data_IF_751404217634
#
_entry.id   IF_751404217634
#
_cell.length_a   1.000
_cell.length_b   1.000
_cell.length_c   1.000
_cell.angle_alpha   90.00
_cell.angle_beta   90.00
_cell.angle_gamma   90.00
#
_symmetry.space_group_name_H-M   'P 1'
#
loop_
_entity.id
_entity.type
_entity.pdbx_description
1 polymer ?
#
# COMPACT_ATOMS: atom_id res chain seq x y z
N UNK A 1 27.54 -43.46 22.56
CA UNK A 1 28.01 -42.26 21.88
C UNK A 1 26.44 -40.94 22.81
N UNK A 2 26.57 -40.61 23.67
CA UNK A 2 26.13 -39.50 23.95
C UNK A 2 25.53 -38.49 22.88
N UNK A 3 24.82 -38.14 22.65
CA UNK A 3 23.64 -37.39 21.49
C UNK A 3 24.26 -36.10 22.03
N UNK A 4 25.16 -35.73 21.47
CA UNK A 4 25.45 -33.70 22.24
C UNK A 4 24.04 -33.16 21.77
N UNK A 5 23.52 -32.73 22.75
CA UNK A 5 22.55 -31.37 22.94
C UNK A 5 22.92 -30.39 22.37
N UNK A 6 22.78 -30.01 21.21
CA UNK A 6 22.48 -29.38 20.35
C UNK A 6 22.38 -27.80 20.84
N UNK A 7 23.27 -27.43 20.68
CA UNK A 7 23.51 -25.75 21.68
C UNK A 7 21.91 -24.71 20.49
N UNK A 8 21.28 -24.40 21.21
CA UNK A 8 20.35 -23.38 20.25
C UNK A 8 20.77 -22.05 20.85
N UNK A 9 20.83 -21.29 19.56
CA UNK A 9 21.57 -19.53 19.00
C UNK A 9 20.69 -18.85 19.08
N UNK A 10 20.54 -17.98 19.91
CA UNK A 10 18.90 -16.88 20.46
C UNK A 10 19.87 -16.17 19.63
N UNK A 11 19.04 -15.39 18.41
CA UNK A 11 19.20 -14.00 18.07
C UNK A 11 18.28 -12.73 18.23
N UNK A 12 18.66 -11.54 18.53
CA UNK A 12 18.40 -10.60 19.37
C UNK A 12 18.68 -9.38 18.42
N UNK A 13 17.62 -8.35 18.53
CA UNK A 13 18.14 -6.93 18.23
C UNK A 13 18.12 -6.56 19.44
N UNK A 14 19.33 -5.37 19.44
CA UNK A 14 19.23 -4.78 20.23
C UNK A 14 18.21 -3.53 20.34
N UNK A 15 18.78 -2.10 21.24
CA UNK A 15 17.94 -0.74 20.31
C UNK A 15 18.71 -0.01 19.84
N UNK A 16 20.16 -0.73 19.54
CA UNK A 16 20.56 0.32 18.10
C UNK A 16 20.88 -0.67 17.03
N UNK A 17 19.55 -1.21 17.16
CA UNK A 17 19.51 -2.47 15.15
C UNK A 17 21.26 -3.35 15.14
N UNK A 18 21.58 -3.71 16.52
CA UNK A 18 22.65 -4.64 16.25
C UNK A 18 22.37 -5.87 16.75
N UNK A 19 22.55 -6.70 15.62
CA UNK A 19 22.42 -8.30 16.04
C UNK A 19 22.99 -8.66 17.42
N UNK A 20 22.48 -9.12 18.49
CA UNK A 20 23.05 -10.12 19.62
C UNK A 20 23.15 -11.50 19.06
N UNK A 21 24.05 -12.21 19.65
CA UNK A 21 23.83 -13.65 19.82
C UNK A 21 23.92 -13.97 21.36
N UNK A 22 22.86 -14.96 21.90
CA UNK A 22 23.10 -15.56 23.76
C UNK A 22 22.93 -16.87 22.99
N UNK A 23 24.19 -17.71 23.39
CA UNK A 23 24.30 -18.48 24.31
C UNK A 23 23.91 -18.99 25.07
N UNK A 24 23.22 -20.69 24.71
CA UNK A 24 22.21 -21.08 26.16
C UNK A 24 23.04 -22.39 26.08
N UNK A 25 23.44 -22.76 27.23
CA UNK A 25 24.11 -24.27 27.71
C UNK A 25 24.32 -24.17 29.54
N UNK A 26 23.87 -25.52 29.70
CA UNK A 26 24.25 -25.65 31.06
C UNK A 26 25.93 -26.01 32.01
N UNK A 27 26.77 -25.13 30.93
CA UNK A 27 28.23 -24.69 31.43
C UNK A 27 28.08 -23.05 31.54
N UNK A 28 27.20 -22.71 31.80
CA UNK A 28 27.29 -21.23 31.93
C UNK A 28 26.36 -20.94 33.05
N UNK A 29 27.46 -20.84 34.75
CA UNK A 29 27.19 -20.70 35.89
C UNK A 29 27.17 -18.90 36.17
N UNK A 30 26.88 -18.50 34.61
CA UNK A 30 26.52 -16.87 34.94
C UNK A 30 25.55 -16.49 33.86
N UNK A 31 24.54 -15.65 34.24
CA UNK A 31 23.46 -14.85 33.33
C UNK A 31 23.73 -14.18 32.04
N UNK A 32 23.47 -15.35 31.49
CA UNK A 32 23.38 -14.90 29.45
C UNK A 32 24.47 -14.10 29.25
N UNK A 33 25.48 -14.48 28.37
CA UNK A 33 26.52 -13.90 27.57
C UNK A 33 25.95 -13.53 26.55
N UNK A 34 25.85 -12.17 26.26
CA UNK A 34 25.19 -11.62 25.28
C UNK A 34 26.63 -10.63 24.27
N UNK A 35 26.68 -11.65 22.96
CA UNK A 35 27.81 -10.82 22.09
C UNK A 35 27.21 -10.05 20.90
N UNK A 36 27.51 -9.06 21.08
CA UNK A 36 27.30 -7.87 20.06
C UNK A 36 27.68 -8.39 18.76
N UNK A 37 27.51 -8.61 17.48
CA UNK A 37 28.00 -8.87 16.24
C UNK A 37 27.93 -7.43 15.16
N UNK A 38 29.34 -6.79 14.59
CA UNK A 38 29.36 -5.89 14.06
C UNK A 38 28.61 -6.02 12.51
N UNK A 39 28.07 -5.19 11.99
CA UNK A 39 27.34 -5.63 11.24
C UNK A 39 26.70 -4.85 9.92
N UNK A 40 25.53 -5.46 9.34
CA UNK A 40 24.62 -4.27 8.99
C UNK A 40 23.85 -5.81 8.38
N UNK A 41 22.13 -4.66 8.52
CA UNK A 41 21.36 -6.12 7.58
C UNK A 41 21.04 -5.49 5.98
N UNK A 42 20.84 -6.57 5.13
CA UNK A 42 20.36 -6.61 3.87
C UNK A 42 19.11 -7.13 3.11
N UNK A 43 18.45 -6.81 2.41
CA UNK A 43 17.30 -7.32 2.35
C UNK A 43 17.64 -7.67 0.81
N UNK A 44 17.66 -8.59 0.59
CA UNK A 44 17.81 -9.45 -1.29
C UNK A 44 16.08 -9.61 -1.73
N UNK A 45 16.84 -10.12 -3.16
CA UNK A 45 15.41 -10.10 -4.35
C UNK A 45 14.14 -10.96 -3.97
N UNK A 46 14.26 -11.57 -3.14
CA UNK A 46 13.05 -12.36 -2.31
C UNK A 46 12.80 -11.56 -1.07
N UNK A 47 13.07 -10.62 -0.42
CA UNK A 47 12.71 -10.24 0.84
C UNK A 47 13.43 -10.74 1.64
N UNK A 48 14.33 -11.64 1.71
CA UNK A 48 15.17 -12.29 2.98
C UNK A 48 16.05 -10.94 3.56
N UNK A 49 16.03 -11.57 5.00
CA UNK A 49 17.14 -10.52 5.66
C UNK A 49 18.52 -11.33 5.45
N UNK A 50 18.95 -10.74 6.00
CA UNK A 50 20.94 -11.39 5.98
C UNK A 50 20.95 -10.59 6.78
N UNK A 51 22.14 -10.69 7.87
CA UNK A 51 23.29 -9.56 8.71
C UNK A 51 24.06 -10.10 7.83
N UNK A 52 25.16 -9.04 7.46
CA UNK A 52 26.72 -9.31 6.92
C UNK A 52 27.60 -8.99 8.05
N UNK A 53 28.23 -9.67 8.20
CA UNK A 53 29.06 -8.95 9.34
C UNK A 53 30.12 -8.76 9.10
N UNK A 54 31.03 -7.50 9.88
CA UNK A 54 31.89 -6.77 9.28
C UNK A 54 33.42 -7.40 10.05
N UNK A 55 34.16 -7.74 8.93
CA UNK A 55 35.75 -8.13 9.65
C UNK A 55 36.25 -7.33 10.50
N UNK A 56 37.44 -7.23 11.44
CA UNK A 56 37.36 -9.17 11.41
C UNK A 56 36.21 -9.37 12.92
N UNK A 57 36.15 -10.75 12.63
CA UNK A 57 34.87 -11.32 13.57
C UNK A 57 35.93 -11.52 15.13
N UNK A 58 35.46 -11.59 16.48
CA UNK A 58 35.83 -11.67 17.23
C UNK A 58 36.64 -13.10 17.30
N UNK A 59 37.96 -12.75 18.05
CA UNK A 59 38.67 -14.23 18.00
C UNK A 59 38.10 -15.39 18.55
N UNK A 60 38.07 -16.42 17.66
CA UNK A 60 37.67 -17.80 18.55
C UNK A 60 35.98 -17.99 18.11
N UNK A 61 35.16 -16.93 17.50
CA UNK A 61 33.83 -17.27 17.15
C UNK A 61 33.94 -17.62 15.75
N UNK A 62 33.28 -19.05 15.88
CA UNK A 62 32.43 -19.41 14.25
C UNK A 62 31.56 -18.53 13.40
N UNK A 63 31.70 -17.53 13.68
CA UNK A 63 30.38 -16.72 12.86
C UNK A 63 30.82 -16.42 11.76
N UNK A 64 29.74 -17.15 10.96
CA UNK A 64 29.51 -16.71 9.42
C UNK A 64 29.52 -15.52 8.91
N UNK A 65 30.33 -14.94 7.85
CA UNK A 65 30.27 -13.46 7.35
C UNK A 65 29.04 -13.29 7.04
N UNK A 66 28.08 -14.27 6.65
CA UNK A 66 26.54 -14.10 6.63
C UNK A 66 25.59 -14.60 7.29
N UNK A 67 24.85 -14.30 8.30
CA UNK A 67 23.42 -14.94 9.11
C UNK A 67 22.34 -14.70 7.88
N UNK A 68 21.45 -15.44 7.44
CA UNK A 68 20.35 -15.72 6.88
C UNK A 68 18.95 -15.57 7.86
N UNK A 69 18.29 -15.27 7.60
CA UNK A 69 17.18 -14.58 9.12
C UNK A 69 15.94 -15.03 8.14
N UNK A 70 15.62 -16.17 8.00
CA UNK A 70 13.89 -16.43 8.10
C UNK A 70 13.15 -16.71 8.98
N UNK A 71 11.84 -15.87 8.19
CA UNK A 71 11.06 -15.22 8.96
C UNK A 71 9.77 -14.91 8.09
N UNK A 72 8.66 -14.48 9.25
CA UNK A 72 7.38 -13.71 8.28
C UNK A 72 7.27 -12.41 8.83
N UNK A 73 7.22 -11.49 8.07
CA UNK A 73 7.43 -9.56 8.30
C UNK A 73 6.21 -9.23 8.25
N UNK A 74 5.79 -8.20 9.41
CA UNK A 74 5.04 -7.49 10.30
C UNK A 74 5.23 -6.21 10.21
N UNK A 75 4.70 -5.18 10.73
CA UNK A 75 4.41 -3.76 10.48
C UNK A 75 3.98 -3.72 12.21
N UNK A 76 4.86 -3.14 13.10
CA UNK A 76 4.71 -3.30 14.21
C UNK A 76 3.22 -1.52 14.44
N UNK A 77 3.22 -1.41 15.52
CA UNK A 77 2.21 0.05 16.26
C UNK A 77 3.08 1.13 16.05
N UNK A 78 4.43 1.21 16.17
CA UNK A 78 5.34 2.46 15.52
C UNK A 78 5.48 1.94 14.65
N UNK A 79 5.08 1.55 13.41
CA UNK A 79 5.93 1.24 12.42
C UNK A 79 7.01 1.08 12.40
N UNK A 80 7.57 -0.16 13.15
CA UNK A 80 8.83 -0.80 12.98
C UNK A 80 8.84 -2.09 11.89
N UNK A 81 9.84 -2.00 11.73
CA UNK A 81 9.74 -3.64 10.67
C UNK A 81 10.29 -4.76 11.36
N UNK A 82 9.09 -5.90 12.02
CA UNK A 82 9.21 -7.06 12.91
C UNK A 82 9.49 -8.08 11.67
N UNK A 83 10.32 -8.97 12.13
CA UNK A 83 10.49 -10.32 11.53
C UNK A 83 10.45 -11.72 12.11
N UNK A 84 9.28 -12.18 12.90
CA UNK A 84 9.17 -13.52 13.03
C UNK A 84 9.69 -14.99 12.58
N UNK A 85 10.71 -14.92 13.54
CA UNK A 85 11.69 -16.33 12.90
C UNK A 85 11.18 -17.67 12.62
N UNK A 86 11.23 -18.38 11.43
CA UNK A 86 11.05 -19.72 11.20
C UNK A 86 11.90 -20.57 11.92
N UNK A 87 11.23 -21.79 12.18
CA UNK A 87 12.19 -22.56 12.72
C UNK A 87 13.06 -23.22 11.86
N UNK A 88 14.51 -22.67 11.98
CA UNK A 88 15.59 -23.27 11.19
C UNK A 88 16.82 -23.28 11.97
N UNK A 89 17.70 -24.73 11.70
CA UNK A 89 18.78 -24.97 12.48
C UNK A 89 18.96 -24.41 13.85
N UNK A 90 19.57 -24.03 14.35
CA UNK A 90 19.86 -23.15 15.61
C UNK A 90 19.34 -22.28 16.12
N UNK A 91 18.12 -21.60 15.33
CA UNK A 91 17.25 -20.48 15.77
C UNK A 91 16.39 -21.11 16.47
N UNK A 92 15.53 -20.09 17.48
CA UNK A 92 14.41 -20.59 18.40
C UNK A 92 13.35 -19.97 17.87
N UNK A 93 12.11 -20.98 17.27
CA UNK A 93 10.70 -20.41 16.96
C UNK A 93 10.66 -19.68 17.66
N UNK A 94 9.87 -18.24 17.05
CA UNK A 94 8.36 -17.60 17.44
C UNK A 94 9.94 -16.34 17.76
N UNK A 95 11.17 -16.29 18.07
CA UNK A 95 11.23 -15.07 18.23
C UNK A 95 11.69 -13.95 17.12
N UNK A 96 10.80 -12.75 17.71
CA UNK A 96 10.42 -11.30 16.69
C UNK A 96 12.11 -10.68 16.91
N UNK A 97 12.80 -10.65 16.06
CA UNK A 97 13.35 -9.64 15.26
C UNK A 97 12.60 -7.98 14.92
N UNK A 98 12.94 -6.98 16.29
CA UNK A 98 12.28 -5.96 16.22
C UNK A 98 13.07 -4.50 15.08
N UNK A 99 13.34 -4.40 13.88
CA UNK A 99 14.26 -3.16 13.23
C UNK A 99 14.00 -2.16 13.71
N UNK A 100 14.28 -1.03 14.22
CA UNK A 100 13.88 0.19 14.45
C UNK A 100 14.39 1.34 13.63
N UNK A 101 13.19 1.86 12.99
CA UNK A 101 13.38 2.48 11.94
C UNK A 101 12.04 3.38 11.01
N UNK A 102 12.70 4.19 10.47
CA UNK A 102 11.16 4.67 9.67
C UNK A 102 11.21 4.85 8.21
N UNK A 103 9.99 4.48 7.53
CA UNK A 103 9.24 4.29 6.40
C UNK A 103 9.70 5.71 5.61
N UNK A 104 10.55 5.74 4.64
CA UNK A 104 10.87 6.41 3.81
C UNK A 104 10.28 7.12 3.04
N UNK A 105 9.74 5.82 2.37
CA UNK A 105 8.63 6.41 0.94
C UNK A 105 8.34 4.50 0.50
N UNK A 106 6.92 5.15 -0.31
CA UNK A 106 6.50 4.45 -1.06
C UNK A 106 6.13 4.12 -2.49
N UNK A 107 6.65 3.38 -2.91
CA UNK A 107 6.83 3.51 -4.50
C UNK A 107 6.39 2.15 -5.07
N UNK A 108 5.82 2.44 -6.50
CA UNK A 108 5.24 1.35 -7.14
C UNK A 108 4.87 -0.11 -6.78
N UNK A 109 5.83 -0.33 -6.54
CA UNK A 109 6.41 -1.94 -6.23
C UNK A 109 7.23 -1.95 -4.94
N UNK A 110 7.30 -1.07 -4.34
CA UNK A 110 8.28 -1.22 -3.10
C UNK A 110 7.86 -0.01 -2.16
N UNK A 111 8.59 -0.51 -0.93
CA UNK A 111 8.83 -0.21 0.31
C UNK A 111 9.94 0.16 0.95
N UNK A 112 10.35 1.72 0.73
CA UNK A 112 11.48 2.32 1.65
C UNK A 112 11.65 2.30 2.59
N UNK A 113 12.48 1.10 4.16
CA UNK A 113 12.91 1.32 5.62
C UNK A 113 14.16 1.61 5.62
N UNK A 114 14.48 2.75 6.57
CA UNK A 114 15.78 3.37 6.92
C UNK A 114 15.83 3.03 8.29
N UNK A 115 16.67 2.18 8.62
CA UNK A 115 17.61 1.44 9.47
C UNK A 115 18.72 2.17 9.85
N UNK A 116 19.00 2.25 11.19
CA UNK A 116 19.81 3.55 11.88
C UNK A 116 20.79 2.10 12.42
N UNK A 117 21.80 2.10 12.44
CA UNK A 117 22.61 1.14 13.64
C UNK A 117 23.69 1.86 14.19
N UNK A 118 24.41 1.80 15.23
CA UNK A 118 25.77 2.72 16.27
C UNK A 118 26.80 1.49 16.71
N UNK A 119 27.73 1.64 16.26
CA UNK A 119 28.70 0.68 16.40
C UNK A 119 29.33 1.14 17.92
N UNK A 120 29.82 0.20 18.48
CA UNK A 120 30.72 0.67 20.05
C UNK A 120 31.34 1.92 20.44
N UNK A 121 32.34 2.15 19.17
CA UNK A 121 32.65 3.81 19.18
C UNK A 121 31.73 5.06 18.90
N UNK A 122 30.23 4.48 18.82
CA UNK A 122 29.40 5.82 19.05
C UNK A 122 29.10 6.15 17.62
N UNK A 123 29.82 5.63 16.97
CA UNK A 123 29.80 5.75 15.12
C UNK A 123 28.13 5.32 14.44
N UNK A 124 27.56 6.39 13.95
CA UNK A 124 26.07 6.42 13.64
C UNK A 124 26.42 5.90 12.20
N UNK A 125 25.53 4.58 11.47
CA UNK A 125 25.61 4.46 10.17
C UNK A 125 23.77 4.31 10.06
N UNK A 126 23.50 4.66 9.12
CA UNK A 126 22.38 4.57 8.41
C UNK A 126 22.03 4.23 7.06
N UNK A 127 20.93 2.93 6.89
CA UNK A 127 21.27 2.14 5.74
C UNK A 127 19.65 1.63 5.28
N UNK A 128 19.31 1.89 3.85
CA UNK A 128 17.89 1.56 3.10
C UNK A 128 18.11 -0.02 3.34
N UNK A 129 16.74 -0.40 3.70
CA UNK A 129 16.08 -2.06 3.11
C UNK A 129 15.16 -1.48 2.78
N UNK A 130 15.03 -2.15 1.23
CA UNK A 130 14.03 -1.91 0.05
C UNK A 130 13.08 -3.56 0.30
N UNK A 131 12.07 -3.55 0.91
CA UNK A 131 10.98 -4.71 0.27
C UNK A 131 10.03 -4.54 -0.86
N UNK A 132 10.46 -5.46 -1.78
CA UNK A 132 9.71 -5.28 -2.89
C UNK A 132 8.47 -6.15 -2.54
N UNK A 133 6.79 -5.93 -3.42
CA UNK A 133 5.76 -6.00 -3.04
C UNK A 133 5.11 -5.62 -4.07
N UNK A 134 3.75 -5.25 -3.44
CA UNK A 134 2.49 -4.72 -4.21
C UNK A 134 1.72 -4.34 -3.52
N UNK A 135 1.17 -3.09 -3.55
CA UNK A 135 -0.08 -2.81 -2.75
C UNK A 135 -1.60 -3.08 -2.80
N UNK A 136 -2.05 -3.38 -1.93
CA UNK A 136 -3.33 -3.79 -2.02
C UNK A 136 -4.33 -3.21 -0.50
N UNK A 137 -5.44 -3.06 -1.17
CA UNK A 137 -6.32 -2.44 0.03
C UNK A 137 -6.84 -4.12 1.01
N UNK A 138 -6.68 -4.08 2.56
CA UNK A 138 -7.32 -5.35 3.09
C UNK A 138 -9.15 -5.32 2.81
N UNK A 139 -9.69 -6.44 3.57
CA UNK A 139 -11.53 -6.14 4.15
C UNK A 139 -11.92 -5.45 4.37
N UNK A 140 -10.91 -4.56 5.21
CA UNK A 140 -11.28 -3.37 6.04
C UNK A 140 -11.12 -2.45 5.36
N UNK A 141 -10.43 -2.20 3.90
CA UNK A 141 -9.75 -0.84 3.63
C UNK A 141 -8.95 -0.31 3.79
N UNK A 142 -7.64 -0.94 4.94
CA UNK A 142 -6.67 -0.72 5.73
C UNK A 142 -5.60 -0.98 4.14
N UNK A 143 -4.62 0.17 4.14
CA UNK A 143 -3.44 0.12 3.00
C UNK A 143 -2.99 -1.29 3.86
N UNK A 144 -2.31 -2.02 2.72
CA UNK A 144 -1.22 -3.03 2.92
C UNK A 144 -0.51 -3.36 1.79
N UNK A 145 0.74 -4.02 2.08
CA UNK A 145 1.76 -4.07 1.58
C UNK A 145 1.86 -5.09 1.49
N UNK A 146 2.11 -6.18 0.14
CA UNK A 146 2.09 -7.45 -0.29
C UNK A 146 3.54 -7.80 -0.52
N UNK A 147 4.03 -8.48 0.88
CA UNK A 147 5.61 -8.77 0.37
C UNK A 147 5.63 -9.93 -0.50
N UNK A 148 5.93 -9.68 -1.98
CA UNK A 148 6.44 -10.79 -2.67
C UNK A 148 7.53 -11.66 -2.07
N UNK A 149 7.24 -13.09 -2.45
CA UNK A 149 8.18 -14.33 -1.98
C UNK A 149 8.97 -14.71 -2.97
N UNK A 150 9.70 -15.61 -3.71
CA UNK A 150 10.25 -16.49 -4.21
C UNK A 150 9.37 -17.70 -4.65
N UNK A 151 9.35 -18.35 -3.05
CA UNK A 151 8.68 -19.20 -2.30
C UNK A 151 7.99 -19.27 -0.67
N UNK A 152 6.49 -19.84 -0.86
CA UNK A 152 5.78 -19.00 0.45
C UNK A 152 4.17 -18.67 0.17
N UNK A 153 3.94 -18.47 1.52
CA UNK A 153 2.73 -17.50 1.89
C UNK A 153 2.96 -16.06 1.55
N UNK A 154 2.07 -15.35 0.76
CA UNK A 154 2.08 -14.41 1.04
C UNK A 154 1.87 -13.08 1.90
N UNK A 155 2.78 -12.43 2.30
CA UNK A 155 3.07 -11.59 3.96
C UNK A 155 2.45 -9.72 3.59
N UNK A 156 1.48 -9.40 4.52
CA UNK A 156 1.10 -8.23 4.50
C UNK A 156 1.44 -7.34 5.52
N UNK A 157 2.59 -6.07 5.21
CA UNK A 157 2.45 -4.98 6.27
C UNK A 157 1.15 -4.29 5.76
N UNK A 158 0.39 -4.17 7.43
CA UNK A 158 -0.90 -3.65 7.71
C UNK A 158 -0.80 -2.41 8.10
N UNK A 159 -0.81 -1.05 7.30
CA UNK A 159 -0.76 0.17 7.98
C UNK A 159 -2.36 0.34 8.86
N UNK A 160 -2.12 0.39 9.94
CA UNK A 160 -3.38 0.44 11.37
C UNK A 160 -3.68 1.80 11.56
N UNK A 161 -3.57 2.87 10.65
CA UNK A 161 -3.74 4.32 10.67
C UNK A 161 -5.19 4.65 9.84
N UNK A 162 -5.55 5.47 9.97
CA UNK A 162 -6.66 5.85 8.48
C UNK A 162 -5.87 6.57 7.93
N UNK A 163 -6.26 6.86 6.45
CA UNK A 163 -6.03 7.67 5.47
C UNK A 163 -6.90 8.55 5.21
N UNK A 164 -6.31 9.37 4.25
CA UNK A 164 -7.47 10.82 3.34
C UNK A 164 -6.70 11.11 2.34
N UNK A 165 -7.42 11.74 0.89
CA UNK A 165 -7.13 12.41 0.18
C UNK A 165 -6.42 13.96 0.31
N UNK A 166 -5.28 14.29 -0.75
CA UNK A 166 -5.26 15.59 -0.95
C UNK A 166 -5.76 16.39 -1.41
N UNK A 167 -5.16 17.50 -1.90
CA UNK A 167 -5.72 18.09 -3.22
C UNK A 167 -5.83 17.77 -4.57
N UNK A 168 -5.22 16.86 -4.60
CA UNK A 168 -4.59 16.21 -6.20
C UNK A 168 -4.93 14.50 -6.24
N UNK A 169 -6.11 14.31 -5.16
CA UNK A 169 -6.60 12.89 -5.17
C UNK A 169 -5.65 12.15 -4.68
N UNK A 170 -4.71 12.34 -4.09
CA UNK A 170 -3.59 11.30 -3.69
C UNK A 170 -4.22 10.90 -2.58
N UNK A 171 -3.76 9.86 -2.01
CA UNK A 171 -3.92 9.09 -0.80
C UNK A 171 -2.80 9.48 -0.18
N UNK A 172 -3.21 9.81 1.04
CA UNK A 172 -2.19 10.35 2.50
C UNK A 172 -2.63 9.69 3.43
N UNK A 173 -0.94 9.05 3.93
CA UNK A 173 -1.23 8.37 5.19
C UNK A 173 -0.08 8.95 5.99
N UNK A 174 -0.40 9.24 7.36
CA UNK A 174 0.20 9.98 8.61
C UNK A 174 0.18 8.95 9.56
N UNK A 175 1.64 9.10 10.02
CA UNK A 175 1.82 8.53 11.48
C UNK A 175 2.72 8.97 11.98
N UNK A 176 2.73 9.22 13.69
CA UNK A 176 3.54 10.12 14.26
C UNK A 176 4.43 8.86 15.11
N UNK A 177 5.95 8.99 14.89
CA UNK A 177 6.77 8.22 15.83
C UNK A 177 7.60 9.13 16.67
N UNK A 178 8.12 8.65 17.81
CA UNK A 178 8.60 9.67 18.96
C UNK A 178 10.29 9.69 18.46
N UNK A 179 10.95 10.52 18.52
CA UNK A 179 12.41 10.88 18.21
C UNK A 179 12.76 10.72 19.68
N UNK A 180 13.86 9.60 19.85
CA UNK A 180 14.54 8.90 21.06
C UNK A 180 14.84 9.68 21.61
N UNK A 181 15.77 10.65 21.42
CA UNK A 181 16.91 11.78 21.46
C UNK A 181 16.39 12.78 21.89
N UNK A 182 15.43 13.09 21.18
CA UNK A 182 14.39 14.81 21.48
C UNK A 182 13.00 14.95 22.66
N UNK A 183 12.78 13.60 22.57
CA UNK A 183 11.19 13.22 23.01
C UNK A 183 10.22 14.05 22.39
N UNK A 184 10.48 14.59 20.88
CA UNK A 184 9.55 15.40 20.22
C UNK A 184 9.04 14.31 19.50
N UNK A 185 7.78 14.40 19.20
CA UNK A 185 6.68 13.54 17.98
C UNK A 185 7.08 14.29 16.80
N UNK A 186 7.89 13.39 15.52
CA UNK A 186 7.19 13.60 14.23
C UNK A 186 6.78 12.63 13.67
N UNK A 187 5.31 13.52 13.03
CA UNK A 187 4.75 12.96 11.61
C UNK A 187 5.80 13.21 10.63
N UNK A 188 5.20 11.34 10.18
CA UNK A 188 5.73 11.39 8.94
C UNK A 188 4.84 11.07 8.13
N UNK A 189 4.92 11.29 6.53
CA UNK A 189 3.60 11.59 5.34
C UNK A 189 4.20 10.59 4.57
N UNK A 190 3.18 9.51 3.93
CA UNK A 190 3.51 9.04 3.26
C UNK A 190 2.44 9.21 1.74
N UNK A 191 2.82 9.35 0.91
CA UNK A 191 1.96 10.16 -0.08
C UNK A 191 2.16 9.05 -1.59
N UNK A 192 0.59 8.30 -1.39
CA UNK A 192 0.76 7.57 -2.94
C UNK A 192 0.35 7.78 -4.13
N UNK A 193 1.24 7.91 -5.23
CA UNK A 193 1.40 8.28 -6.26
C UNK A 193 -0.14 7.44 -6.97
N UNK A 194 -0.97 7.95 -8.17
CA UNK A 194 -1.70 6.77 -8.80
C UNK A 194 -3.03 7.91 -9.10
N UNK A 195 -4.00 7.13 -9.65
CA UNK A 195 -5.36 7.49 -10.02
C UNK A 195 -6.61 6.59 -9.53
N UNK A 196 -7.66 7.09 -9.63
CA UNK A 196 -8.73 6.78 -9.35
C UNK A 196 -9.45 5.99 -10.47
N UNK A 197 -10.01 4.92 -10.24
CA UNK A 197 -11.34 3.95 -11.52
C UNK A 197 -12.13 3.35 -10.62
N UNK A 198 -13.05 3.40 -11.13
CA UNK A 198 -14.51 2.62 -10.64
C UNK A 198 -14.94 1.52 -12.39
N UNK A 199 -14.33 -0.29 -11.59
CA UNK A 199 -14.92 -1.32 -12.44
C UNK A 199 -16.26 -1.61 -12.17
N UNK A 200 -16.93 -1.57 -10.98
CA UNK A 200 -17.92 -2.26 -10.51
C UNK A 200 -18.28 -1.53 -9.63
N UNK A 201 -19.73 -1.51 -9.07
CA UNK A 201 -20.81 -0.63 -8.17
C UNK A 201 -20.21 -0.60 -6.54
N UNK A 202 -19.48 -1.13 -6.30
CA UNK A 202 -19.48 -1.64 -5.22
C UNK A 202 -18.11 -1.61 -4.60
N UNK A 203 -17.14 -0.69 -5.44
CA UNK A 203 -15.23 -0.82 -4.96
C UNK A 203 -14.73 0.43 -6.04
N UNK A 204 -13.84 0.84 -5.02
CA UNK A 204 -13.32 2.13 -5.95
C UNK A 204 -11.86 1.63 -5.67
N UNK A 205 -11.39 1.39 -6.64
CA UNK A 205 -9.90 1.37 -7.14
C UNK A 205 -9.30 2.42 -6.83
N UNK A 206 -8.08 2.77 -6.46
CA UNK A 206 -6.94 3.53 -6.77
C UNK A 206 -5.59 2.34 -7.18
N UNK A 207 -5.32 3.01 -8.24
CA UNK A 207 -4.20 2.55 -9.06
C UNK A 207 -2.71 2.96 -9.17
N UNK A 208 -2.04 2.01 -8.77
CA UNK A 208 -0.90 2.85 -8.69
C UNK A 208 -0.03 2.41 -9.70
N UNK A 209 -0.07 1.20 -9.75
CA UNK A 209 0.82 0.80 -10.77
C UNK A 209 0.45 -0.88 -11.55
N UNK A 210 -0.48 -0.59 -12.71
CA UNK A 210 -0.96 -1.67 -13.23
C UNK A 210 -0.45 -2.82 -13.72
N UNK A 211 1.01 -2.61 -13.89
CA UNK A 211 1.91 -3.99 -14.77
C UNK A 211 2.15 -4.92 -13.50
N UNK A 212 2.42 -4.41 -11.64
CA UNK A 212 2.70 -5.04 -10.51
C UNK A 212 1.59 -5.32 -10.03
N UNK A 213 0.15 -5.12 -10.78
CA UNK A 213 -1.17 -5.08 -9.49
C UNK A 213 -0.82 -4.53 -8.25
N UNK A 214 -0.71 -3.25 -8.19
CA UNK A 214 -0.49 -2.69 -6.96
C UNK A 214 -1.45 -1.59 -7.18
N UNK A 215 -2.54 -1.54 -6.77
CA UNK A 215 -4.15 -1.28 -6.88
C UNK A 215 -4.56 -1.39 -5.25
N UNK A 216 -5.14 -0.39 -4.54
CA UNK A 216 -6.68 -0.57 -3.20
C UNK A 216 -7.62 -0.62 -4.19
N UNK A 217 -8.20 -1.90 -3.86
CA UNK A 217 -9.28 -2.21 -4.49
C UNK A 217 -10.17 -2.01 -3.09
N UNK A 218 -11.10 -0.56 -2.99
CA UNK A 218 -11.74 -0.42 -1.47
C UNK A 218 -13.55 -0.44 -1.64
N UNK A 219 -13.84 -1.68 -0.77
CA UNK A 219 -15.13 -1.65 -0.50
C UNK A 219 -15.75 0.06 -0.27
N UNK A 220 -16.84 -0.21 -0.82
CA UNK A 220 -17.64 0.91 -0.79
C UNK A 220 -19.02 0.65 -0.74
N UNK A 221 -19.72 2.10 0.01
CA UNK A 221 -21.03 2.33 -0.22
C UNK A 221 -21.42 2.23 -2.29
N UNK A 222 -22.70 2.71 -2.31
CA UNK A 222 -23.41 3.28 -3.66
C UNK A 222 -22.58 4.28 -4.10
N UNK A 223 -22.03 4.89 -5.28
CA UNK A 223 -21.66 5.92 -5.48
C UNK A 223 -22.86 6.87 -5.84
N UNK A 224 -22.89 8.23 -5.75
CA UNK A 224 -23.42 9.43 -5.84
C UNK A 224 -22.70 10.54 -7.38
N UNK A 225 -23.31 10.02 -8.39
CA UNK A 225 -22.39 10.92 -9.59
C UNK A 225 -23.31 12.34 -9.91
N UNK A 226 -22.40 13.43 -9.96
CA UNK A 226 -23.13 14.86 -9.98
C UNK A 226 -22.32 15.10 -11.02
N UNK A 227 -22.70 16.26 -11.81
CA UNK A 227 -22.24 17.52 -12.85
C UNK A 227 -20.49 17.71 -12.53
N UNK A 228 -20.29 17.71 -11.33
CA UNK A 228 -18.82 18.25 -11.11
C UNK A 228 -17.96 17.57 -9.85
N UNK A 229 -18.71 16.02 -9.58
CA UNK A 229 -18.19 15.39 -8.80
C UNK A 229 -18.96 13.74 -8.93
N UNK A 230 -17.84 12.95 -8.44
CA UNK A 230 -18.49 11.45 -7.98
C UNK A 230 -18.26 11.24 -6.47
N UNK A 231 -18.93 10.81 -5.69
CA UNK A 231 -18.87 10.81 -4.30
C UNK A 231 -19.07 9.17 -3.84
N UNK A 232 -18.42 8.45 -2.99
CA UNK A 232 -18.24 7.37 -2.51
C UNK A 232 -17.94 7.77 -0.90
N UNK A 233 -18.75 6.66 0.09
CA UNK A 233 -18.52 6.13 1.47
C UNK A 233 -17.48 4.73 1.38
N UNK A 234 -16.59 5.49 2.48
CA UNK A 234 -15.65 4.21 2.80
C UNK A 234 -15.66 3.71 4.16
N UNK A 235 -15.61 2.87 4.70
CA UNK A 235 -15.48 2.65 5.94
C UNK A 235 -13.81 2.14 5.93
N UNK A 236 -13.35 2.68 6.62
CA UNK A 236 -11.90 2.58 6.98
C UNK A 236 -11.73 1.86 8.67
N UNK A 237 -11.33 0.55 8.92
CA UNK A 237 -10.65 0.23 9.78
C UNK A 237 -9.72 0.38 10.78
N UNK A 238 -9.74 0.72 11.90
CA UNK A 238 -8.77 1.45 12.82
C UNK A 238 -8.67 0.94 13.87
N UNK A 239 -7.38 0.34 14.03
CA UNK A 239 -7.53 -0.30 15.39
C UNK A 239 -7.89 -0.11 16.70
N UNK A 240 -7.99 1.32 17.17
CA UNK A 240 -8.42 1.40 18.37
C UNK A 240 -10.19 1.94 18.30
N UNK A 241 -10.48 1.88 17.55
CA UNK A 241 -12.09 2.45 17.43
C UNK A 241 -13.07 1.53 17.33
N UNK A 242 -12.63 0.10 17.03
CA UNK A 242 -13.70 -0.96 17.07
C UNK A 242 -15.17 -1.36 15.96
N UNK A 243 -15.36 -0.33 15.14
CA UNK A 243 -16.04 0.45 14.06
C UNK A 243 -15.12 1.00 13.12
N UNK A 244 -15.66 0.72 11.72
CA UNK A 244 -14.87 1.29 10.50
C UNK A 244 -15.11 2.87 11.07
N UNK A 245 -14.11 3.78 10.40
CA UNK A 245 -14.22 5.27 10.48
C UNK A 245 -14.98 5.60 9.32
N UNK A 246 -16.20 6.44 9.29
CA UNK A 246 -16.38 6.44 7.81
C UNK A 246 -15.71 7.93 7.26
N UNK A 247 -15.44 7.73 5.74
CA UNK A 247 -14.61 8.30 5.36
C UNK A 247 -15.77 8.72 3.83
N UNK A 248 -15.72 9.91 3.39
CA UNK A 248 -16.19 10.76 2.06
C UNK A 248 -15.08 10.36 1.30
N UNK A 249 -14.99 10.11 -0.24
CA UNK A 249 -14.08 10.23 -0.94
C UNK A 249 -15.18 11.04 -2.23
N UNK A 250 -14.76 12.19 -2.11
CA UNK A 250 -15.08 13.22 -3.47
C UNK A 250 -13.83 13.39 -4.55
N UNK A 251 -14.19 12.74 -6.05
CA UNK A 251 -13.72 12.76 -6.99
C UNK A 251 -14.03 14.01 -7.68
N UNK A 252 -12.98 15.54 -7.94
CA UNK A 252 -14.03 16.05 -8.66
C UNK A 252 -13.50 16.68 -9.75
N UNK A 253 -13.84 16.90 -11.42
CA UNK A 253 -13.56 16.69 -12.47
C UNK A 253 -15.10 16.93 -13.08
N UNK A 254 -14.55 16.38 -14.80
CA UNK A 254 -15.59 17.02 -15.68
C UNK A 254 -15.82 15.79 -17.01
N UNK A 255 -17.23 16.13 -17.00
CA UNK A 255 -17.66 14.85 -17.71
C UNK A 255 -17.59 15.50 -19.00
N UNK A 256 -17.30 14.32 -19.71
CA UNK A 256 -17.11 15.03 -21.49
C UNK A 256 -17.95 13.57 -22.15
N UNK A 257 -18.48 13.96 -23.05
CA UNK A 257 -18.51 12.68 -24.30
C UNK A 257 -17.77 12.85 -25.49
N UNK A 258 -16.89 11.77 -25.98
CA UNK A 258 -16.31 11.50 -26.55
C UNK A 258 -16.87 10.46 -27.80
N UNK A 259 -16.36 11.17 -29.29
CA UNK A 259 -16.66 9.73 -30.52
C UNK A 259 -15.78 9.16 -30.20
N UNK A 260 -16.82 7.60 -30.16
CA UNK A 260 -15.86 6.48 -30.50
C UNK A 260 -15.38 5.90 -28.80
N UNK A 261 -15.45 6.92 -27.56
CA UNK A 261 -14.74 5.80 -26.82
C UNK A 261 -15.90 5.94 -25.61
N UNK A 262 -17.00 7.35 -25.66
CA UNK A 262 -18.01 7.14 -24.87
C UNK A 262 -18.11 8.37 -23.62
N UNK A 263 -18.91 8.24 -23.11
CA UNK A 263 -18.75 9.05 -21.24
C UNK A 263 -18.01 9.09 -20.64
N UNK A 264 -17.09 10.15 -20.47
CA UNK A 264 -15.87 10.11 -19.45
C UNK A 264 -16.26 11.16 -18.47
N UNK A 265 -15.47 10.57 -17.21
CA UNK A 265 -15.12 11.77 -16.04
C UNK A 265 -13.34 12.15 -16.17
N UNK A 266 -13.33 13.12 -16.13
CA UNK A 266 -12.03 13.68 -16.41
C UNK A 266 -11.37 14.08 -15.39
N UNK A 267 -10.49 13.77 -14.28
CA UNK A 267 -10.14 14.26 -13.06
C UNK A 267 -8.30 14.63 -13.01
N UNK A 268 -8.58 16.08 -12.72
CA UNK A 268 -7.16 16.39 -12.72
C UNK A 268 -6.40 16.15 -11.59
N UNK A 269 -4.67 15.40 -11.94
CA UNK A 269 -3.60 15.78 -10.70
C UNK A 269 -2.82 16.12 -11.05
N UNK A 270 -1.70 16.15 -10.07
CA UNK A 270 -0.47 16.39 -9.74
C UNK A 270 0.29 16.76 -11.04
N UNK A 271 0.57 17.96 -11.70
CA UNK A 271 1.06 18.15 -13.08
C UNK A 271 0.34 18.53 -13.94
N UNK A 272 -1.14 18.94 -13.67
CA UNK A 272 -1.84 18.92 -15.04
C UNK A 272 -2.32 17.74 -15.69
N UNK A 273 -1.89 16.41 -14.87
CA UNK A 273 -2.00 15.55 -15.58
C UNK A 273 -3.83 15.13 -15.08
N UNK A 274 -4.39 14.88 -16.37
CA UNK A 274 -5.64 14.30 -16.91
C UNK A 274 -5.62 12.77 -16.76
N UNK A 275 -6.39 11.85 -16.18
CA UNK A 275 -6.72 10.54 -15.97
C UNK A 275 -8.64 11.23 -16.13
N UNK A 276 -9.14 9.75 -17.33
CA UNK A 276 -10.82 9.68 -17.48
C UNK A 276 -10.83 8.23 -16.90
N UNK A 277 -12.05 7.84 -16.33
CA UNK A 277 -12.83 7.38 -16.16
C UNK A 277 -13.88 7.20 -17.02
N UNK A 278 -13.98 5.83 -17.99
CA UNK A 278 -14.74 5.40 -18.90
C UNK A 278 -15.56 5.04 -18.31
N UNK A 279 -17.07 5.17 -18.94
CA UNK A 279 -18.40 5.21 -18.34
C UNK A 279 -18.78 4.06 -19.70
N UNK A 280 -19.28 3.42 -19.93
CA UNK A 280 -20.61 2.86 -20.86
C UNK A 280 -21.86 3.15 -20.41
N UNK A 281 -22.90 3.69 -20.99
CA UNK A 281 -23.86 4.40 -20.68
C UNK A 281 -25.71 3.91 -21.72
N UNK A 282 -26.59 3.76 -20.70
CA UNK A 282 -27.74 3.64 -21.51
C UNK A 282 -28.13 5.26 -21.33
N UNK A 283 -28.75 5.75 -22.54
CA UNK A 283 -28.83 7.08 -22.80
C UNK A 283 -30.36 7.40 -23.01
N UNK A 284 -31.16 8.07 -22.25
CA UNK A 284 -32.10 8.56 -22.62
C UNK A 284 -32.59 10.26 -22.26
N UNK A 285 -32.84 10.73 -23.15
CA UNK A 285 -33.45 11.79 -23.19
C UNK A 285 -34.73 12.35 -22.44
N UNK A 286 -34.88 13.66 -21.63
CA UNK A 286 -35.44 13.43 -20.59
C UNK A 286 -36.62 15.23 -21.50
N UNK A 287 -38.24 15.16 -20.73
CA UNK A 287 -38.34 16.42 -21.65
C UNK A 287 -38.10 17.51 -20.89
N UNK A 288 -37.38 17.36 -20.17
CA UNK A 288 -36.94 18.56 -19.66
C UNK A 288 -35.01 19.16 -19.65
N UNK A 289 -35.19 18.40 -20.73
CA UNK A 289 -33.86 18.90 -21.67
C UNK A 289 -32.99 18.25 -21.34
N UNK A 290 -32.77 17.36 -20.02
CA UNK A 290 -31.64 16.88 -19.58
C UNK A 290 -31.83 15.35 -19.89
N UNK A 291 -30.61 14.76 -20.11
CA UNK A 291 -29.62 13.32 -20.57
C UNK A 291 -29.68 12.66 -18.97
N UNK A 292 -30.58 11.44 -19.23
CA UNK A 292 -30.06 10.52 -17.97
C UNK A 292 -29.30 9.58 -18.94
N UNK A 293 -28.59 9.30 -17.79
CA UNK A 293 -27.04 8.27 -18.35
C UNK A 293 -27.15 6.96 -17.03
N UNK A 294 -27.50 6.10 -17.57
CA UNK A 294 -27.50 4.68 -16.36
C UNK A 294 -26.12 4.23 -16.59
N UNK A 295 -24.94 4.10 -15.90
CA UNK A 295 -23.74 3.86 -16.02
C UNK A 295 -23.17 2.62 -15.89
N UNK A 296 -22.51 2.19 -16.87
CA UNK A 296 -21.95 1.30 -16.80
C UNK A 296 -20.02 0.55 -17.15
N UNK A 297 -19.72 -0.41 -16.63
CA UNK A 297 -18.34 -0.44 -17.03
C UNK A 297 -18.35 -1.07 -18.55
N UNK A 298 -16.64 -1.26 -18.36
CA UNK A 298 -15.90 -1.58 -19.62
C UNK A 298 -16.33 -3.45 -20.06
N UNK A 299 -17.37 -3.58 -19.08
CA UNK A 299 -17.83 -5.07 -19.27
C UNK A 299 -19.42 -5.23 -19.57
N UNK A 300 -19.70 -4.19 -20.16
CA UNK A 300 -21.38 -3.41 -20.15
C UNK A 300 -22.45 -3.96 -18.56
N UNK A 301 -21.70 -3.82 -17.69
CA UNK A 301 -22.23 -4.23 -16.44
C UNK A 301 -22.68 -2.95 -15.60
N UNK A 302 -23.99 -2.74 -15.12
CA UNK A 302 -24.39 -1.82 -14.61
C UNK A 302 -23.38 -0.89 -12.81
N UNK A 303 -23.03 0.03 -12.77
CA UNK A 303 -22.60 0.44 -11.70
C UNK A 303 -23.33 1.00 -10.51
N UNK A 304 -24.82 0.79 -11.24
CA UNK A 304 -25.77 0.95 -10.34
C UNK A 304 -26.08 3.01 -10.60
N UNK A 305 -25.31 3.89 -10.99
CA UNK A 305 -25.28 4.72 -10.99
C UNK A 305 -26.20 5.61 -12.38
N UNK A 306 -26.95 6.40 -11.77
CA UNK A 306 -27.88 7.39 -12.66
C UNK A 306 -27.34 8.70 -12.39
N UNK A 307 -26.69 9.09 -13.73
CA UNK A 307 -26.52 10.76 -13.72
C UNK A 307 -27.38 11.31 -14.95
N UNK A 308 -27.31 12.27 -14.40
CA UNK A 308 -28.83 13.33 -15.27
C UNK A 308 -27.58 15.00 -15.63
N UNK A 309 -27.21 14.99 -16.29
CA UNK A 309 -26.47 16.21 -16.81
C UNK A 309 -27.63 17.39 -17.87
N UNK A 310 -27.37 18.42 -17.75
CA UNK A 310 -27.96 19.20 -18.43
C UNK A 310 -27.56 18.98 -20.16
N UNK A 311 -28.20 20.00 -21.35
CA UNK A 311 -27.29 19.58 -22.45
C UNK A 311 -26.03 20.66 -23.14
N UNK A 312 -25.95 21.33 -21.76
CA UNK A 312 -25.24 22.67 -21.81
C UNK A 312 -23.71 21.91 -21.54
N UNK A 313 -23.73 21.17 -20.83
CA UNK A 313 -22.20 20.54 -20.57
C UNK A 313 -21.88 19.72 -21.23
N UNK A 314 -22.54 19.23 -22.86
CA UNK A 314 -21.96 18.80 -24.08
C UNK A 314 -21.83 19.47 -25.18
N UNK A 315 -21.14 20.34 -24.67
CA UNK A 315 -20.90 21.26 -26.20
C UNK A 315 -20.16 20.79 -26.61
N UNK A 316 -19.70 20.54 -28.02
CA UNK A 316 -18.85 20.32 -29.05
C UNK A 316 -19.35 18.90 -29.48
N UNK A 317 -18.58 18.15 -29.62
CA UNK A 317 -18.98 16.77 -29.80
C UNK A 317 -20.39 16.12 -29.36
N UNK A 318 -20.43 16.43 -27.85
CA UNK A 318 -21.84 15.99 -27.49
C UNK A 318 -23.19 16.54 -27.86
N UNK A 319 -22.90 17.80 -28.72
CA UNK A 319 -24.08 18.46 -29.70
C UNK A 319 -24.35 17.49 -30.70
N UNK A 320 -23.58 17.12 -31.70
CA UNK A 320 -23.61 16.12 -32.51
C UNK A 320 -24.36 14.54 -31.98
N UNK A 321 -24.34 14.22 -30.87
CA UNK A 321 -24.60 13.23 -30.06
C UNK A 321 -26.05 13.46 -29.67
N UNK A 322 -26.28 14.95 -28.97
CA UNK A 322 -27.28 15.41 -28.71
C UNK A 322 -28.57 15.16 -30.15
N UNK A 323 -28.18 15.55 -31.38
CA UNK A 323 -28.74 15.20 -32.19
C UNK A 323 -29.09 14.10 -32.81
N UNK A 324 -28.03 13.35 -33.28
CA UNK A 324 -28.25 12.01 -33.40
C UNK A 324 -29.28 11.13 -32.32
N UNK A 325 -29.60 11.47 -30.75
CA UNK A 325 -30.62 10.89 -29.92
C UNK A 325 -32.11 11.31 -30.42
N UNK A 326 -31.75 12.93 -30.53
CA UNK A 326 -33.23 13.14 -31.54
C UNK A 326 -33.94 12.63 -32.51
N UNK A 327 -32.75 11.86 -33.41
CA UNK A 327 -33.64 11.27 -34.85
C UNK A 327 -33.49 9.69 -34.38
N UNK A 328 -33.19 8.87 -33.39
CA UNK A 328 -33.50 8.02 -33.17
C UNK A 328 -34.53 7.11 -31.78
N UNK A 329 -35.22 8.47 -31.79
CA UNK A 329 -36.68 8.14 -30.67
C UNK A 329 -36.23 8.13 -29.47
N UNK A 330 -35.02 8.96 -29.22
CA UNK A 330 -34.66 9.46 -27.66
C UNK A 330 -34.00 8.98 -26.48
N UNK A 331 -33.64 7.74 -27.22
CA UNK A 331 -32.62 6.38 -26.29
C UNK A 331 -31.69 6.16 -27.32
N UNK A 332 -30.71 5.62 -26.97
CA UNK A 332 -29.40 5.21 -27.27
C UNK A 332 -28.73 3.93 -26.37
N UNK A 333 -27.80 3.70 -26.65
CA UNK A 333 -26.76 2.58 -25.87
C UNK A 333 -25.07 3.62 -26.73
N UNK A 334 -24.62 3.77 -25.17
CA UNK A 334 -23.21 4.14 -25.76
C UNK A 334 -22.28 3.23 -24.80
N UNK A 335 -21.37 2.27 -25.75
CA UNK A 335 -20.42 1.27 -25.74
C UNK A 335 -19.13 2.01 -25.14
N UNK A 336 -18.95 2.29 -24.28
CA UNK A 336 -17.72 2.63 -23.16
C UNK A 336 -16.48 1.87 -23.79
N UNK A 337 -15.79 2.04 -24.69
CA UNK A 337 -14.60 1.12 -25.06
C UNK A 337 -13.48 1.93 -25.02
N UNK A 338 -12.37 2.27 -24.64
CA UNK A 338 -11.09 3.32 -24.02
C UNK A 338 -9.96 2.34 -23.93
N UNK A 339 -8.59 2.55 -24.73
CA UNK A 339 -7.36 2.00 -24.61
C UNK A 339 -7.09 2.88 -23.20
N UNK A 340 -6.87 2.24 -21.90
CA UNK A 340 -6.27 2.78 -21.16
C UNK A 340 -5.59 3.11 -20.93
N UNK A 341 -4.16 4.68 -21.54
CA UNK A 341 -2.42 4.84 -20.93
C UNK A 341 -2.30 4.78 -19.86
#
# INVERSE_FOLDING_TARGET
MPKRKKERVRFEIDPHNRLIIAETGAKAKVSRFRHIITGYFKIDKNNSLSYHVKAPTPQGARIPHQVKLQGNWFLTDDHNLQLTLNKWGRQTLGDKLTLQGKILDVRKNSLLFSVTTKTKENVQSTYILKLAGAWQADKHNRLTFRIKRGQGRDEFLTFKGGWELNKHHQIIYRYEKAQLIRKQKRIHTLTFKGYWDIKDKTRLYYVIDKRSDSVFAFKTSLGIFKDKYIKYKVGIGVLDKGKPSPRIITLYGTWKIKKGIGLTFEIEYENKKIHAIVFGADVKLTPKDKISFKLRNERNKEIGGELKLSHKILKGDGEAFLRFLKSKNETAVIVGAGFRW
#
